data_IF_843730474412
#
_entry.id   IF_843730474412
#
_cell.length_a   1.000
_cell.length_b   1.000
_cell.length_c   1.000
_cell.angle_alpha   90.00
_cell.angle_beta   90.00
_cell.angle_gamma   90.00
#
_symmetry.space_group_name_H-M   'P 1'
#
loop_
_entity.id
_entity.type
_entity.pdbx_description
1 polymer ?
#
# COMPACT_ATOMS: atom_id res chain seq x y z
N UNK A 1 -55.50 20.59 46.34
CA UNK A 1 -53.49 20.40 46.70
C UNK A 1 -53.22 19.24 45.08
N UNK A 2 -52.27 20.29 44.87
CA UNK A 2 -51.38 19.06 44.21
C UNK A 2 -51.32 17.49 43.36
N UNK A 3 -51.21 17.75 41.84
CA UNK A 3 -50.50 17.08 41.07
C UNK A 3 -50.68 15.81 41.14
N UNK A 4 -51.16 15.06 40.03
CA UNK A 4 -50.75 13.60 39.61
C UNK A 4 -50.71 13.11 37.81
N UNK A 5 -51.08 14.07 36.86
CA UNK A 5 -50.98 14.65 35.80
C UNK A 5 -48.89 14.06 36.09
N UNK A 6 -48.77 13.19 34.72
CA UNK A 6 -47.38 13.09 34.38
C UNK A 6 -46.94 11.63 35.19
N UNK A 7 -47.90 10.20 34.79
CA UNK A 7 -46.69 9.10 34.52
C UNK A 7 -47.54 8.64 33.25
N UNK A 8 -46.79 8.86 32.23
CA UNK A 8 -46.88 7.95 30.96
C UNK A 8 -46.38 8.15 29.90
N UNK A 9 -44.92 9.24 29.86
CA UNK A 9 -44.26 9.42 28.98
C UNK A 9 -42.64 9.06 29.59
N UNK A 10 -42.43 8.01 30.20
CA UNK A 10 -41.06 7.58 31.18
C UNK A 10 -40.56 6.42 30.11
N UNK A 11 -41.23 6.07 29.28
CA UNK A 11 -41.11 4.25 29.03
C UNK A 11 -40.00 4.31 26.97
N UNK A 12 -40.15 5.23 26.52
CA UNK A 12 -39.63 5.87 25.81
C UNK A 12 -37.99 6.63 24.86
N UNK A 13 -37.69 6.31 26.06
CA UNK A 13 -36.34 7.35 26.62
C UNK A 13 -35.09 6.34 26.97
N UNK A 14 -35.47 5.13 26.37
CA UNK A 14 -34.37 3.98 26.51
C UNK A 14 -34.09 3.57 25.45
N UNK A 15 -34.11 4.15 24.01
CA UNK A 15 -33.75 4.01 22.78
C UNK A 15 -32.01 5.22 22.54
N UNK A 16 -32.14 5.48 23.82
CA UNK A 16 -30.67 6.01 23.47
C UNK A 16 -29.45 5.23 23.22
N UNK A 17 -29.34 4.78 22.15
CA UNK A 17 -28.13 4.13 21.80
C UNK A 17 -27.11 4.80 21.99
N UNK A 18 -26.35 5.61 22.38
CA UNK A 18 -24.93 6.05 21.99
C UNK A 18 -24.86 6.04 20.92
N UNK A 19 -24.83 7.01 20.08
CA UNK A 19 -24.86 6.81 18.59
C UNK A 19 -23.43 7.37 18.07
N UNK A 20 -22.86 6.52 18.80
CA UNK A 20 -21.31 6.17 18.37
C UNK A 20 -20.85 5.35 17.48
N UNK A 21 -21.60 5.76 15.96
CA UNK A 21 -21.73 5.12 14.80
C UNK A 21 -22.26 6.06 13.82
N UNK A 22 -21.22 6.16 12.67
CA UNK A 22 -22.05 6.42 11.32
C UNK A 22 -23.50 6.81 11.14
N UNK A 23 -24.16 6.40 11.36
CA UNK A 23 -25.90 6.30 11.40
C UNK A 23 -26.10 5.13 10.34
N UNK A 24 -25.45 4.24 9.74
CA UNK A 24 -25.56 3.35 8.96
C UNK A 24 -26.20 2.11 9.93
N UNK A 25 -26.64 0.61 9.02
CA UNK A 25 -27.01 -0.73 9.66
C UNK A 25 -25.80 -1.27 10.12
N UNK A 26 -25.75 -2.27 11.03
CA UNK A 26 -24.53 -2.74 11.63
C UNK A 26 -24.65 -4.13 10.97
N UNK A 27 -23.62 -4.61 10.70
CA UNK A 27 -23.05 -5.27 9.97
C UNK A 27 -22.94 -7.05 10.98
N UNK A 28 -21.90 -6.46 11.78
CA UNK A 28 -21.49 -6.92 12.87
C UNK A 28 -20.31 -6.43 13.35
N UNK A 29 -20.12 -6.61 14.65
CA UNK A 29 -19.58 -6.04 16.04
C UNK A 29 -18.08 -7.02 16.11
N UNK A 30 -16.84 -6.88 15.82
CA UNK A 30 -15.67 -7.40 16.54
C UNK A 30 -14.87 -6.50 17.55
N UNK A 31 -15.19 -7.50 18.68
CA UNK A 31 -14.62 -6.91 19.79
C UNK A 31 -14.77 -5.15 20.60
N UNK A 32 -16.35 -5.23 20.23
CA UNK A 32 -16.71 -3.93 20.61
C UNK A 32 -16.81 -3.08 19.59
N UNK A 33 -16.15 -2.94 18.33
CA UNK A 33 -16.21 -2.63 17.07
C UNK A 33 -16.83 -2.80 16.00
N UNK A 34 -17.86 -1.92 16.36
CA UNK A 34 -18.81 -1.81 14.88
C UNK A 34 -18.50 -1.56 13.32
N UNK A 35 -18.50 -2.75 12.70
CA UNK A 35 -18.36 -2.96 11.45
C UNK A 35 -20.23 -2.92 10.80
N UNK A 36 -20.13 -1.50 10.06
CA UNK A 36 -21.39 -0.76 9.01
C UNK A 36 -21.25 -0.93 8.12
N UNK A 37 -21.99 -0.94 7.27
CA UNK A 37 -22.17 -0.56 5.77
C UNK A 37 -21.59 -0.03 4.92
N UNK A 38 -21.26 1.51 6.19
CA UNK A 38 -20.66 2.53 5.33
C UNK A 38 -19.59 2.75 5.74
N UNK A 39 -18.90 1.96 7.00
CA UNK A 39 -17.73 1.73 7.34
C UNK A 39 -16.72 0.96 6.01
N UNK A 40 -17.65 -0.42 5.99
CA UNK A 40 -17.25 -1.36 5.05
C UNK A 40 -17.29 -0.85 3.67
N UNK A 41 -18.27 0.17 2.67
CA UNK A 41 -18.02 0.77 2.07
C UNK A 41 -16.78 1.78 1.68
N UNK A 42 -16.96 2.42 2.76
CA UNK A 42 -15.22 3.48 2.88
C UNK A 42 -14.27 2.86 2.81
N UNK A 43 -13.75 1.54 3.31
CA UNK A 43 -12.37 0.26 3.30
C UNK A 43 -12.77 -0.16 1.44
N UNK A 44 -13.49 -0.30 1.44
CA UNK A 44 -13.78 -0.92 -0.11
C UNK A 44 -13.54 0.28 -1.20
N UNK A 45 -13.35 1.47 -0.87
CA UNK A 45 -13.67 2.39 -1.77
C UNK A 45 -11.87 2.78 -1.39
N UNK A 46 -11.42 3.10 0.00
CA UNK A 46 -10.16 3.05 0.30
C UNK A 46 -9.18 1.95 -0.45
N UNK A 47 -9.64 1.15 -0.80
CA UNK A 47 -8.72 0.21 -1.39
C UNK A 47 -8.24 0.42 -2.67
N UNK A 48 -9.16 0.56 -3.66
CA UNK A 48 -9.41 1.21 -4.78
C UNK A 48 -8.75 2.39 -4.94
N UNK A 49 -8.68 2.72 -3.82
CA UNK A 49 -7.74 4.68 -3.95
C UNK A 49 -6.31 4.11 -3.70
N UNK A 50 -6.00 3.37 -2.78
CA UNK A 50 -4.59 2.64 -2.85
C UNK A 50 -4.22 1.87 -3.77
N UNK A 51 -4.87 0.71 -4.17
CA UNK A 51 -4.92 0.64 -5.49
C UNK A 51 -4.16 1.66 -6.65
N UNK A 52 -4.98 2.18 -6.85
CA UNK A 52 -4.52 3.58 -7.97
C UNK A 52 -3.75 4.14 -7.64
N UNK A 53 -3.33 5.06 -6.29
CA UNK A 53 -2.31 5.16 -5.99
C UNK A 53 -1.15 4.64 -6.07
N UNK A 54 -0.44 3.44 -5.74
CA UNK A 54 0.19 2.78 -5.37
C UNK A 54 0.34 2.21 -7.14
N UNK A 55 0.00 1.78 -7.93
CA UNK A 55 -0.04 1.40 -8.87
C UNK A 55 -0.06 2.31 -10.31
N UNK A 56 -0.30 3.39 -9.77
CA UNK A 56 -0.68 4.49 -10.77
C UNK A 56 -1.45 4.47 -12.04
N UNK A 57 -2.67 3.41 -11.84
CA UNK A 57 -3.60 3.35 -12.30
C UNK A 57 -4.76 4.31 -12.44
N UNK A 58 -5.60 4.87 -13.00
CA UNK A 58 -6.39 5.81 -13.04
C UNK A 58 -7.66 4.81 -12.02
N UNK A 59 -8.15 5.51 -11.11
CA UNK A 59 -9.36 4.76 -9.94
C UNK A 59 -10.26 4.78 -10.97
N UNK A 60 -10.83 5.00 -12.19
CA UNK A 60 -12.29 4.66 -13.08
C UNK A 60 -11.42 3.71 -13.98
N UNK A 61 -10.42 3.46 -14.47
CA UNK A 61 -10.00 1.71 -14.94
C UNK A 61 -9.55 1.44 -14.32
N UNK A 62 -9.27 1.03 -12.62
CA UNK A 62 -9.32 -0.22 -11.95
C UNK A 62 -11.23 -0.52 -11.90
N UNK A 63 -11.95 0.60 -11.85
CA UNK A 63 -13.62 0.43 -11.94
C UNK A 63 -13.70 -0.20 -13.07
N UNK A 64 -13.88 0.35 -14.15
CA UNK A 64 -14.03 -0.52 -15.39
C UNK A 64 -13.72 -2.27 -15.48
N UNK A 65 -12.46 -2.17 -15.37
CA UNK A 65 -11.67 -3.75 -14.57
C UNK A 65 -12.16 -4.35 -13.95
N UNK A 66 -12.90 -4.01 -12.78
CA UNK A 66 -13.90 -4.85 -12.03
C UNK A 66 -15.11 -5.41 -12.41
N UNK A 67 -15.54 -4.13 -13.40
CA UNK A 67 -17.38 -4.51 -13.83
C UNK A 67 -17.44 -5.28 -15.18
N UNK A 68 -16.62 -4.83 -16.09
CA UNK A 68 -16.37 -5.77 -17.74
C UNK A 68 -16.49 -7.07 -17.52
N UNK A 69 -16.71 -7.50 -18.78
CA UNK A 69 -16.47 -8.86 -18.77
C UNK A 69 -15.17 -9.96 -18.78
N UNK A 70 -14.72 -10.60 -18.41
CA UNK A 70 -13.53 -11.33 -18.10
C UNK A 70 -12.52 -11.00 -19.39
N UNK A 71 -12.74 -11.24 -20.28
CA UNK A 71 -12.06 -11.44 -21.73
C UNK A 71 -11.74 -10.26 -22.01
N UNK A 72 -12.22 -9.09 -21.23
CA UNK A 72 -12.10 -7.84 -21.31
C UNK A 72 -10.75 -7.04 -20.81
N UNK A 73 -10.60 -7.95 -19.52
CA UNK A 73 -9.65 -7.22 -18.52
C UNK A 73 -8.15 -8.21 -18.65
N UNK A 74 -7.03 -7.70 -18.29
CA UNK A 74 -5.88 -7.74 -18.42
C UNK A 74 -5.35 -8.92 -17.36
N UNK A 75 -4.47 -10.19 -18.03
CA UNK A 75 -5.01 -11.22 -17.63
C UNK A 75 -3.95 -11.14 -16.04
N UNK A 76 -2.96 -9.77 -15.94
CA UNK A 76 -2.44 -9.43 -14.41
C UNK A 76 -3.61 -8.64 -13.51
N UNK A 77 -4.67 -8.28 -14.02
CA UNK A 77 -5.97 -7.77 -13.41
C UNK A 77 -6.51 -8.65 -12.81
N UNK A 78 -6.88 -10.09 -13.38
CA UNK A 78 -8.09 -11.09 -13.22
C UNK A 78 -7.45 -11.53 -11.73
N UNK A 79 -7.03 -11.69 -11.51
CA UNK A 79 -6.54 -12.00 -9.87
C UNK A 79 -7.36 -10.81 -8.75
N UNK A 80 -6.58 -9.43 -9.25
CA UNK A 80 -7.14 -8.72 -8.67
C UNK A 80 -8.69 -8.63 -8.61
N UNK A 81 -9.14 -8.28 -9.50
CA UNK A 81 -10.69 -8.21 -9.86
C UNK A 81 -11.49 -9.41 -9.16
N UNK A 82 -11.04 -10.91 -8.66
CA UNK A 82 -11.45 -11.88 -7.77
C UNK A 82 -11.54 -11.39 -6.46
N UNK A 83 -10.39 -10.42 -5.77
CA UNK A 83 -10.37 -10.50 -4.99
C UNK A 83 -10.77 -9.10 -4.45
N UNK A 84 -11.60 -8.22 -5.21
CA UNK A 84 -12.00 -7.58 -5.11
C UNK A 84 -13.59 -7.57 -5.35
N UNK A 85 -14.51 -8.77 -5.33
CA UNK A 85 -15.41 -9.42 -5.50
C UNK A 85 -16.52 -8.80 -4.14
N UNK A 86 -17.30 -7.88 -3.89
CA UNK A 86 -17.62 -7.87 -2.44
C UNK A 86 -17.91 -8.70 -1.64
N UNK A 87 -18.40 -10.05 -1.75
CA UNK A 87 -17.97 -11.13 -0.92
C UNK A 87 -16.53 -11.22 -0.18
N UNK A 88 -16.11 -11.23 -0.80
CA UNK A 88 -14.65 -11.71 -1.10
C UNK A 88 -13.71 -10.87 0.03
N UNK A 89 -14.06 -9.61 -0.96
CA UNK A 89 -13.10 -8.33 0.00
C UNK A 89 -14.03 -8.00 1.42
N UNK A 90 -15.21 -8.57 1.59
CA UNK A 90 -15.66 -8.49 2.89
C UNK A 90 -14.82 -9.50 4.09
N UNK A 91 -15.05 -10.28 3.28
CA UNK A 91 -14.56 -11.80 4.02
C UNK A 91 -12.84 -11.27 4.70
N UNK A 92 -12.31 -10.90 3.70
CA UNK A 92 -10.87 -10.66 3.76
C UNK A 92 -10.92 -8.92 4.87
N UNK A 93 -11.11 -8.06 4.48
CA UNK A 93 -11.11 -6.87 5.44
C UNK A 93 -11.65 -7.46 6.72
N UNK A 94 -12.52 -8.02 7.04
CA UNK A 94 -12.98 -8.49 8.23
C UNK A 94 -12.12 -9.39 9.25
N UNK A 95 -11.19 -10.26 7.99
CA UNK A 95 -10.44 -11.49 8.72
C UNK A 95 -9.00 -10.00 9.19
N UNK A 96 -8.40 -9.28 8.51
CA UNK A 96 -7.72 -8.35 8.98
C UNK A 96 -7.91 -7.65 10.20
N UNK A 97 -9.40 -7.28 10.19
CA UNK A 97 -9.93 -6.55 11.35
C UNK A 97 -9.82 -7.44 12.92
N UNK A 98 -10.70 -8.94 12.98
CA UNK A 98 -10.16 -9.79 13.94
C UNK A 98 -8.67 -10.05 14.19
N UNK A 99 -8.26 -10.19 12.92
CA UNK A 99 -6.48 -10.47 13.37
C UNK A 99 -5.90 -9.21 14.44
N UNK A 100 -6.21 -7.87 13.69
CA UNK A 100 -5.81 -6.25 14.14
C UNK A 100 -6.26 -6.48 15.74
N UNK A 101 -7.87 -6.90 16.23
CA UNK A 101 -7.86 -6.51 17.48
C UNK A 101 -7.36 -7.51 18.10
N UNK A 102 -7.22 -8.59 17.76
CA UNK A 102 -6.35 -9.96 18.68
C UNK A 102 -4.56 -9.29 18.37
N UNK A 103 -4.24 -8.57 17.62
CA UNK A 103 -2.26 -7.80 17.80
C UNK A 103 -2.63 -6.90 19.21
N UNK A 104 -3.92 -6.10 18.72
CA UNK A 104 -3.82 -5.19 20.05
C UNK A 104 -4.52 -5.44 21.54
N UNK A 105 -4.94 -6.42 21.49
CA UNK A 105 -5.26 -7.37 22.62
C UNK A 105 -3.92 -7.98 23.21
N UNK A 106 -3.00 -8.60 22.17
CA UNK A 106 -1.90 -9.14 23.20
C UNK A 106 -0.61 -7.94 22.99
N UNK A 107 -0.91 -6.91 23.10
CA UNK A 107 -0.12 -5.47 23.23
C UNK A 107 0.85 -5.37 21.85
N UNK A 108 0.53 -6.35 20.76
CA UNK A 108 2.26 -6.52 19.79
C UNK A 108 2.09 -5.12 19.45
N UNK A 109 0.79 -4.06 19.16
CA UNK A 109 0.83 -3.32 18.19
C UNK A 109 1.64 -2.11 19.21
N UNK A 110 1.69 -2.52 20.34
CA UNK A 110 2.47 -1.47 21.51
C UNK A 110 3.68 -1.43 21.93
N UNK A 111 4.45 -2.77 20.76
CA UNK A 111 5.64 -2.86 20.81
C UNK A 111 6.55 -1.53 20.36
N UNK A 112 7.73 -1.52 20.97
CA UNK A 112 8.76 -0.41 20.22
C UNK A 112 9.43 -0.86 19.08
N UNK A 113 9.41 -1.85 19.01
CA UNK A 113 9.82 -2.03 17.15
C UNK A 113 8.78 -1.82 16.12
N UNK A 114 7.48 -2.43 16.75
CA UNK A 114 6.41 -2.37 15.50
C UNK A 114 6.21 -1.16 15.62
N UNK A 115 6.36 -0.42 16.54
CA UNK A 115 6.11 1.26 16.26
C UNK A 115 6.81 2.46 15.17
N UNK A 116 8.39 1.84 15.39
CA UNK A 116 8.92 2.21 14.91
C UNK A 116 8.82 1.86 13.36
N UNK A 117 8.48 0.75 13.00
CA UNK A 117 8.32 0.04 11.82
C UNK A 117 6.78 0.54 10.79
N UNK A 118 6.16 1.04 11.81
CA UNK A 118 4.98 1.19 11.27
C UNK A 118 5.42 3.09 10.71
N UNK A 119 5.93 3.84 11.66
CA UNK A 119 6.62 5.22 11.04
C UNK A 119 7.04 5.60 10.09
N UNK A 120 7.74 4.52 10.06
CA UNK A 120 9.04 4.10 8.99
C UNK A 120 8.13 3.76 7.48
N UNK A 121 7.46 3.10 7.71
CA UNK A 121 6.52 2.58 6.74
C UNK A 121 5.32 4.11 5.73
N UNK A 122 5.01 4.63 7.13
CA UNK A 122 4.36 5.70 7.16
C UNK A 122 4.78 7.00 6.24
N UNK A 123 5.66 7.05 6.64
CA UNK A 123 7.11 8.08 5.87
C UNK A 123 7.25 7.66 4.88
N UNK A 124 7.52 6.67 4.19
CA UNK A 124 7.68 6.39 2.95
C UNK A 124 6.25 5.88 2.02
N UNK A 125 5.04 5.68 2.55
CA UNK A 125 3.86 5.56 1.74
C UNK A 125 3.79 7.37 2.00
N UNK A 126 3.65 8.12 2.74
CA UNK A 126 2.83 9.63 2.54
C UNK A 126 4.12 10.47 1.78
N UNK A 127 5.64 9.72 1.81
CA UNK A 127 6.63 10.42 0.79
C UNK A 127 6.15 10.27 -0.70
N UNK A 128 5.90 8.61 -1.11
CA UNK A 128 5.40 8.10 -2.24
C UNK A 128 4.39 9.04 -3.08
N UNK A 129 3.08 8.85 -2.31
CA UNK A 129 2.23 9.63 -2.36
C UNK A 129 2.15 11.13 -2.80
N UNK A 130 2.89 11.62 -2.07
CA UNK A 130 2.72 13.27 -2.08
C UNK A 130 3.37 13.59 -3.36
N UNK A 131 4.91 12.80 -3.68
CA UNK A 131 5.89 13.31 -4.80
C UNK A 131 5.09 13.03 -6.21
N UNK A 132 4.42 11.55 -5.75
CA UNK A 132 3.62 11.07 -7.26
C UNK A 132 2.49 12.42 -7.70
N UNK A 133 1.72 12.84 -6.50
CA UNK A 133 1.00 13.62 -6.68
C UNK A 133 1.21 14.73 -7.29
N UNK A 134 2.39 15.79 -6.84
CA UNK A 134 2.98 16.92 -6.95
C UNK A 134 3.86 16.58 -8.47
N UNK A 135 4.51 15.49 -8.85
CA UNK A 135 4.68 15.38 -9.98
C UNK A 135 3.55 14.76 -11.21
N UNK A 136 2.47 14.37 -10.84
CA UNK A 136 0.93 14.42 -11.92
C UNK A 136 0.49 15.75 -12.38
N UNK A 137 0.93 16.86 -11.16
CA UNK A 137 0.16 18.17 -10.91
C UNK A 137 0.92 19.22 -12.39
N UNK A 138 1.84 18.76 -12.38
CA UNK A 138 2.87 19.57 -13.46
C UNK A 138 2.85 18.70 -14.64
N UNK A 139 3.02 17.16 -14.59
CA UNK A 139 2.47 17.03 -16.59
C UNK A 139 1.04 17.10 -16.74
N UNK A 140 1.30 18.27 -18.00
CA UNK A 140 0.07 18.26 -18.81
C UNK A 140 0.75 17.10 -20.38
N UNK A 141 -0.52 16.47 -20.73
CA UNK A 141 -0.30 15.85 -21.85
C UNK A 141 -1.59 16.33 -22.98
N UNK A 142 -0.63 16.81 -23.97
CA UNK A 142 -1.94 17.40 -24.75
C UNK A 142 -2.06 16.24 -25.94
N UNK A 143 -3.18 16.62 -26.73
CA UNK A 143 -4.06 15.15 -27.36
C UNK A 143 -2.49 14.94 -28.98
N UNK A 144 -2.26 15.91 -29.21
CA UNK A 144 -1.25 16.06 -30.24
C UNK A 144 -0.05 15.40 -30.14
N UNK A 145 0.32 15.33 -28.48
CA UNK A 145 1.44 13.97 -28.25
C UNK A 145 0.49 12.53 -27.88
N UNK A 146 -0.91 12.73 -27.97
CA UNK A 146 -1.20 11.33 -27.81
C UNK A 146 -1.50 10.97 -29.07
N UNK A 147 -1.46 11.62 -30.24
CA UNK A 147 -1.59 11.24 -31.57
C UNK A 147 -0.45 10.90 -31.75
N UNK A 148 0.94 11.45 -31.82
CA UNK A 148 2.11 11.33 -32.33
C UNK A 148 2.83 10.05 -31.88
N UNK A 149 2.22 9.96 -30.55
CA UNK A 149 3.25 8.46 -29.48
C UNK A 149 2.27 7.74 -30.01
N UNK A 150 0.84 7.73 -30.49
CA UNK A 150 0.17 6.86 -31.27
C UNK A 150 0.91 6.44 -32.51
N UNK A 151 1.03 7.43 -33.18
CA UNK A 151 1.48 7.12 -34.50
C UNK A 151 2.77 6.38 -34.69
N UNK A 152 3.48 6.85 -33.56
CA UNK A 152 5.09 6.14 -33.47
C UNK A 152 5.21 4.54 -33.04
N UNK A 153 4.13 4.29 -31.72
CA UNK A 153 4.00 3.11 -31.38
C UNK A 153 3.15 2.17 -32.31
N UNK A 154 1.95 2.82 -32.98
CA UNK A 154 2.07 1.40 -34.30
C UNK A 154 3.05 1.52 -35.57
N UNK A 155 3.84 2.33 -35.51
CA UNK A 155 4.75 2.23 -36.57
C UNK A 155 6.02 1.05 -36.24
N UNK A 156 6.23 1.15 -34.38
CA UNK A 156 7.44 0.66 -33.54
C UNK A 156 6.75 -1.04 -33.42
N UNK A 157 5.57 -1.36 -33.63
CA UNK A 157 4.60 -2.28 -32.75
C UNK A 157 3.67 -2.88 -33.71
N UNK A 158 3.42 -3.79 -34.26
CA UNK A 158 2.44 -4.62 -35.39
C UNK A 158 1.32 -4.84 -34.15
N UNK A 159 1.35 -5.53 -33.07
CA UNK A 159 0.76 -5.25 -31.95
C UNK A 159 -0.48 -3.83 -31.46
N UNK A 160 -0.02 -2.59 -31.87
CA UNK A 160 -0.16 -1.91 -31.67
C UNK A 160 -1.64 -1.49 -32.74
N UNK A 161 -1.34 -1.71 -34.08
CA UNK A 161 -1.96 -1.68 -34.78
C UNK A 161 -3.54 -2.12 -34.84
N UNK A 162 -3.58 -3.31 -33.94
CA UNK A 162 -5.08 -3.64 -33.35
C UNK A 162 -5.99 -2.77 -32.26
N UNK A 163 -5.20 -2.28 -31.66
CA UNK A 163 -5.69 -1.38 -30.13
C UNK A 163 -6.76 0.13 -31.10
N UNK A 164 -8.02 0.30 -30.43
CA UNK A 164 -8.68 1.09 -30.25
C UNK A 164 -8.02 2.34 -30.30
N UNK A 165 -8.55 3.25 -30.93
CA UNK A 165 -7.43 4.82 -30.93
C UNK A 165 -7.76 5.05 -28.58
N UNK A 166 -8.76 4.68 -28.10
CA UNK A 166 -8.54 5.30 -26.56
C UNK A 166 -7.81 4.09 -25.76
N UNK A 167 -7.72 2.52 -26.18
CA UNK A 167 -6.40 2.34 -25.80
C UNK A 167 -5.20 2.60 -26.31
N UNK A 168 -4.79 2.94 -27.60
CA UNK A 168 -3.35 3.66 -27.71
C UNK A 168 -3.10 4.61 -27.46
N UNK A 169 -4.27 5.84 -26.64
CA UNK A 169 -4.20 7.32 -26.03
C UNK A 169 -3.90 6.55 -24.50
N UNK A 170 -3.98 5.60 -24.03
CA UNK A 170 -3.92 4.89 -22.62
C UNK A 170 -2.67 4.47 -22.53
N UNK A 171 -1.90 3.93 -23.14
CA UNK A 171 -0.82 3.24 -23.64
C UNK A 171 0.31 4.61 -23.58
N UNK A 172 0.34 5.32 -24.59
CA UNK A 172 1.19 6.35 -25.13
C UNK A 172 0.64 7.30 -23.67
N UNK A 173 -0.12 7.47 -23.27
CA UNK A 173 -0.52 8.58 -21.88
C UNK A 173 0.70 8.30 -20.91
N UNK A 174 0.67 6.48 -20.49
CA UNK A 174 1.17 5.83 -19.45
C UNK A 174 2.67 6.06 -19.65
N UNK A 175 3.10 6.55 -20.89
CA UNK A 175 4.62 6.19 -21.55
C UNK A 175 5.10 7.87 -21.22
N UNK A 176 4.37 8.21 -21.93
CA UNK A 176 4.45 9.67 -21.72
C UNK A 176 4.80 10.39 -20.41
N UNK A 177 3.90 10.30 -19.61
CA UNK A 177 3.95 10.50 -17.99
C UNK A 177 5.40 9.49 -17.21
N UNK A 178 5.60 8.37 -17.57
CA UNK A 178 6.94 7.64 -17.05
C UNK A 178 8.12 8.84 -17.39
N UNK A 179 8.44 9.21 -18.75
CA UNK A 179 9.01 9.87 -19.46
C UNK A 179 9.62 11.32 -18.51
N UNK A 180 7.81 11.96 -18.83
CA UNK A 180 7.68 12.90 -18.32
C UNK A 180 8.52 13.03 -16.51
N UNK A 181 7.79 12.68 -15.84
CA UNK A 181 7.60 12.28 -14.33
C UNK A 181 9.11 12.20 -13.94
N UNK A 182 10.58 11.28 -14.69
CA UNK A 182 11.83 11.33 -14.54
C UNK A 182 12.53 12.39 -14.82
N UNK A 183 11.95 13.45 -16.01
CA UNK A 183 12.62 14.62 -15.72
C UNK A 183 12.24 15.82 -15.27
N UNK A 184 10.68 15.51 -14.57
CA UNK A 184 10.83 16.64 -13.33
C UNK A 184 10.55 16.40 -11.68
N UNK A 185 10.87 14.95 -11.76
CA UNK A 185 11.17 14.27 -10.16
C UNK A 185 12.56 15.47 -9.38
N UNK A 186 13.20 15.52 -10.05
CA UNK A 186 14.23 16.43 -9.20
C UNK A 186 13.80 17.75 -8.82
N UNK A 187 13.20 18.55 -9.78
CA UNK A 187 12.39 19.84 -9.51
C UNK A 187 11.38 19.70 -8.51
N UNK A 188 10.77 18.90 -8.45
CA UNK A 188 9.54 18.75 -7.69
C UNK A 188 10.36 18.24 -5.78
N UNK A 189 11.53 17.84 -6.01
CA UNK A 189 11.93 17.57 -4.94
C UNK A 189 12.80 18.90 -3.73
N UNK A 190 13.53 19.57 -5.24
CA UNK A 190 13.64 20.56 -4.30
C UNK A 190 12.67 22.09 -4.07
N UNK A 191 11.74 21.69 -4.87
CA UNK A 191 10.34 22.62 -4.65
C UNK A 191 9.66 21.97 -2.97
N UNK A 192 10.18 21.02 -2.89
CA UNK A 192 9.47 20.49 -1.25
C UNK A 192 10.41 20.90 -0.64
N UNK A 193 11.63 21.07 -0.87
CA UNK A 193 12.14 21.59 0.34
C UNK A 193 12.22 22.39 0.80
N UNK A 194 12.33 24.02 -0.22
CA UNK A 194 12.19 25.03 -0.46
C UNK A 194 11.21 25.65 0.67
N UNK A 195 10.06 24.65 0.68
CA UNK A 195 8.71 24.14 1.64
C UNK A 195 8.74 24.12 2.92
N UNK A 196 9.85 23.58 3.40
CA UNK A 196 10.43 23.52 4.91
C UNK A 196 11.40 24.04 5.54
N UNK A 197 11.05 24.44 6.29
CA UNK A 197 12.28 25.14 7.27
C UNK A 197 13.18 23.59 8.18
N UNK A 198 14.40 23.94 7.33
CA UNK A 198 15.33 23.20 7.92
C UNK A 198 16.69 24.03 8.77
N UNK A 199 16.55 23.36 10.11
CA UNK A 199 17.33 23.50 11.21
C UNK A 199 18.40 22.80 11.76
N UNK A 200 19.77 23.32 11.52
CA UNK A 200 20.98 22.47 11.34
C UNK A 200 21.26 23.29 12.96
N UNK A 201 21.62 21.82 13.56
CA UNK A 201 22.42 21.96 15.08
C UNK A 201 23.69 21.73 14.85
N UNK A 202 24.33 23.60 14.83
CA UNK A 202 25.66 23.70 14.83
C UNK A 202 26.67 22.76 15.53
N UNK A 203 26.55 22.47 16.25
CA UNK A 203 27.25 21.46 17.46
C UNK A 203 27.54 20.04 16.89
N UNK A 204 26.24 19.63 16.13
CA UNK A 204 26.57 18.11 15.49
C UNK A 204 27.07 18.10 14.73
N UNK A 205 28.50 17.46 14.02
CA UNK A 205 29.23 17.29 12.74
C UNK A 205 28.46 15.76 12.75
N UNK A 206 27.46 16.61 11.29
CA UNK A 206 26.62 15.80 10.32
C UNK A 206 27.55 14.39 9.34
N UNK A 207 28.31 15.26 8.66
CA UNK A 207 29.12 14.81 7.79
C UNK A 207 30.01 13.77 8.36
N UNK A 208 30.76 13.91 9.36
CA UNK A 208 31.39 12.78 10.29
C UNK A 208 30.74 11.62 10.59
N UNK A 209 29.83 12.03 11.15
CA UNK A 209 28.48 10.96 11.94
C UNK A 209 28.05 9.90 10.67
N UNK A 210 27.70 10.41 9.60
CA UNK A 210 27.50 9.73 8.32
C UNK A 210 28.97 8.85 7.56
N UNK A 211 29.59 9.13 7.91
CA UNK A 211 31.08 8.85 7.66
C UNK A 211 32.01 7.29 8.28
N UNK A 212 30.85 7.52 9.48
CA UNK A 212 31.03 6.33 10.38
C UNK A 212 30.11 4.89 9.79
N UNK A 213 30.77 3.71 10.15
CA UNK A 213 30.35 2.54 9.82
C UNK A 213 29.26 2.13 10.95
N UNK A 214 28.34 1.77 10.33
CA UNK A 214 27.14 1.33 10.90
C UNK A 214 27.29 -0.05 11.47
N UNK A 215 27.26 -0.16 12.92
CA UNK A 215 27.27 -1.58 13.55
C UNK A 215 25.39 -1.98 14.25
N UNK A 216 25.52 -3.23 13.14
CA UNK A 216 24.28 -3.78 13.66
C UNK A 216 24.61 -4.52 14.98
N UNK A 217 23.66 -4.40 15.87
CA UNK A 217 23.85 -5.26 16.89
C UNK A 217 23.97 -6.74 17.23
N UNK A 218 23.24 -7.50 15.87
CA UNK A 218 23.64 -8.75 15.27
C UNK A 218 24.35 -9.22 14.37
N UNK A 219 25.26 -7.89 14.04
CA UNK A 219 26.44 -8.64 13.33
C UNK A 219 27.39 -9.16 13.93
N UNK A 220 27.43 -8.98 15.24
CA UNK A 220 28.97 -9.37 16.25
C UNK A 220 28.37 -10.94 16.95
N UNK A 221 27.04 -11.91 16.25
CA UNK A 221 27.10 -13.16 16.94
C UNK A 221 27.21 -14.46 15.98
N UNK A 222 28.10 -13.67 14.95
CA UNK A 222 28.88 -14.83 14.06
C UNK A 222 30.16 -15.15 13.58
N UNK A 223 30.81 -14.34 14.40
CA UNK A 223 32.67 -14.72 14.29
C UNK A 223 33.00 -15.40 15.92
N UNK A 224 32.44 -16.26 16.54
CA UNK A 224 33.21 -17.29 17.05
C UNK A 224 32.70 -18.63 16.33
N UNK A 225 33.66 -18.71 15.39
CA UNK A 225 33.57 -20.21 15.11
C UNK A 225 35.04 -20.73 15.93
N UNK A 226 34.34 -21.96 16.47
CA UNK A 226 35.62 -22.55 17.53
C UNK A 226 36.23 -23.25 16.57
N UNK A 227 37.79 -23.06 17.38
CA UNK A 227 38.97 -23.09 16.34
C UNK A 227 38.92 -24.83 16.08
N UNK A 228 39.18 -24.92 15.00
CA UNK A 228 40.15 -26.50 14.66
C UNK A 228 39.96 -27.66 15.35
N UNK A 229 39.08 -28.53 15.63
CA UNK A 229 39.56 -29.78 15.82
C UNK A 229 39.16 -30.40 14.73
N UNK A 230 40.87 -31.14 13.88
CA UNK A 230 41.08 -31.94 13.22
C UNK A 230 40.13 -33.23 13.11
N UNK A 231 39.35 -33.85 12.21
CA UNK A 231 38.84 -34.83 12.12
C UNK A 231 39.76 -35.65 10.77
N UNK A 232 40.33 -36.91 11.74
CA UNK A 232 41.49 -37.62 10.62
C UNK A 232 40.65 -38.26 9.62
N UNK A 233 40.99 -38.36 8.41
CA UNK A 233 40.47 -38.78 7.49
C UNK A 233 40.34 -40.48 7.38
N UNK A 234 39.09 -41.08 6.71
CA UNK A 234 39.43 -42.45 6.77
C UNK A 234 40.38 -43.16 5.71
N UNK A 235 40.42 -44.02 6.57
CA UNK A 235 41.71 -45.10 5.95
C UNK A 235 40.60 -45.32 4.80
N UNK A 236 41.66 -45.79 3.21
CA UNK A 236 41.58 -46.58 2.48
C UNK A 236 41.73 -47.71 2.46
N UNK A 237 40.93 -48.89 2.43
CA UNK A 237 40.31 -50.12 2.00
C UNK A 237 41.11 -50.97 1.26
N UNK A 238 42.02 -51.08 0.74
CA UNK A 238 42.67 -51.90 -0.09
C UNK A 238 41.52 -53.05 -1.15
N UNK A 239 41.42 -52.69 -1.98
CA UNK A 239 40.83 -53.97 -3.57
C UNK A 239 41.61 -55.25 -2.66
N UNK A 240 41.16 -56.33 -2.79
CA UNK A 240 41.14 -57.54 -2.66
C UNK A 240 40.66 -58.08 -4.19
N UNK A 241 41.70 -58.43 -5.10
CA UNK A 241 41.89 -59.73 -6.58
C UNK A 241 42.50 -60.66 -5.88
N UNK A 242 41.79 -61.57 -5.98
CA UNK A 242 41.86 -63.03 -7.04
C UNK A 242 42.88 -64.16 -6.30
N UNK A 243 42.42 -65.06 -5.64
CA UNK A 243 43.09 -66.05 -6.74
C UNK A 243 41.98 -67.11 -6.59
#
# INVERSE_FOLDING_TARGET
>A
MKRLSVSLIVIFSIVAYANCGDGTPVIESIDGNKVTTASFEAAYDTALDTLSRTQNIEKKNIIKFLTESEDKVPQSFLVLRNEFKKRRFFENYRQMLVIKAAADKSGFSKRADIKEILKFQEMQLISNMYITEQIESRIKITEQELEAGCKELRAKYKQAESLTIEQCYDAVRAQIKGEKSKTVYQSVIDRIKEGVSIKHNDKFDLEKYLDQEFTFPDSKKGEAAPASAATPAPAATPATETK
#
